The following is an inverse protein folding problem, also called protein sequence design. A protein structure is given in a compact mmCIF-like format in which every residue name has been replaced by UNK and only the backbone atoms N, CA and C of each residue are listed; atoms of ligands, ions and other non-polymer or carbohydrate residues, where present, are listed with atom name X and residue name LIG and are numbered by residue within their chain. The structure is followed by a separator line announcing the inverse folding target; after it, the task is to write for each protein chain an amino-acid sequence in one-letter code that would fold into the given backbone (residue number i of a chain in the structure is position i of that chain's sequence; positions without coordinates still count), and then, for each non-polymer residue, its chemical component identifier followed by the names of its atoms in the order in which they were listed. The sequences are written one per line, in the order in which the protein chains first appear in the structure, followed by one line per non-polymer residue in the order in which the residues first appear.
data_IF_367926065499
#
_entry.id   IF_367926065499
#
_cell.length_a   1.000
_cell.length_b   1.000
_cell.length_c   1.000
_cell.angle_alpha   90.00
_cell.angle_beta   90.00
_cell.angle_gamma   90.00
#
_symmetry.space_group_name_H-M   'P 1'
#
loop_
_entity.id
_entity.type
_entity.pdbx_description
1 polymer ?
#
# COMPACT_ATOMS: atom_id res chain seq x y z
N UNK A 1 14.00 41.81 -25.23
CA UNK A 1 13.23 40.57 -24.46
C UNK A 1 14.61 39.98 -24.14
N UNK A 2 14.93 39.71 -22.77
CA UNK A 2 15.53 38.47 -21.65
C UNK A 2 15.82 38.84 -20.57
N UNK A 3 14.87 38.52 -19.67
CA UNK A 3 14.76 38.21 -18.41
C UNK A 3 15.10 37.10 -17.71
N UNK A 4 16.40 36.22 -17.88
CA UNK A 4 16.55 35.29 -17.38
C UNK A 4 17.12 35.60 -15.61
N UNK A 5 16.79 34.98 -15.13
CA UNK A 5 17.14 34.96 -13.92
C UNK A 5 18.35 33.81 -13.95
N UNK A 6 19.60 34.70 -13.59
CA UNK A 6 20.64 34.37 -13.39
C UNK A 6 20.45 33.43 -11.74
N UNK A 7 20.71 32.10 -11.39
CA UNK A 7 20.87 31.63 -10.02
C UNK A 7 22.03 32.00 -9.65
N UNK A 8 22.85 32.46 -9.86
CA UNK A 8 23.98 33.10 -9.43
C UNK A 8 24.14 34.22 -8.79
N UNK A 9 23.55 35.09 -8.91
CA UNK A 9 23.48 36.69 -8.81
C UNK A 9 21.98 36.28 -7.96
N UNK A 10 20.76 35.81 -8.14
CA UNK A 10 19.95 35.89 -7.54
C UNK A 10 19.62 35.15 -6.17
N UNK A 11 19.47 36.48 -5.34
CA UNK A 11 19.44 36.17 -3.78
C UNK A 11 18.48 35.07 -3.54
N UNK A 12 19.15 33.96 -2.54
CA UNK A 12 18.16 33.36 -1.95
C UNK A 12 17.28 33.50 -1.17
N UNK A 13 15.84 33.01 -1.18
CA UNK A 13 14.41 33.40 -0.23
C UNK A 13 15.32 33.09 1.24
N UNK A 14 15.40 34.43 1.57
CA UNK A 14 15.68 34.83 2.88
C UNK A 14 15.01 33.53 3.94
N UNK A 15 15.78 32.79 4.39
CA UNK A 15 15.50 31.79 5.76
C UNK A 15 14.16 32.98 6.19
N UNK A 16 12.98 32.55 6.96
CA UNK A 16 12.23 32.94 7.91
C UNK A 16 12.76 32.18 9.33
N UNK A 17 12.86 33.19 10.27
CA UNK A 17 13.73 32.59 11.39
C UNK A 17 12.36 31.91 12.33
N UNK A 18 11.39 31.75 11.74
CA UNK A 18 10.12 30.58 12.21
C UNK A 18 10.92 29.39 11.85
N UNK A 19 11.26 29.33 10.37
CA UNK A 19 11.49 28.09 9.66
C UNK A 19 12.99 27.25 10.43
N UNK A 20 13.80 28.46 10.78
CA UNK A 20 15.29 27.68 11.53
C UNK A 20 14.76 27.44 13.35
N UNK A 21 13.67 27.95 13.78
CA UNK A 21 13.22 27.54 14.74
C UNK A 21 13.02 26.41 14.99
N UNK A 22 12.39 26.50 14.35
CA UNK A 22 11.53 24.63 13.87
C UNK A 22 12.38 23.65 13.61
N UNK A 23 12.91 24.08 12.84
CA UNK A 23 14.24 22.66 12.55
C UNK A 23 14.72 23.12 13.94
N UNK A 24 15.45 23.57 14.12
CA UNK A 24 15.93 23.15 15.67
C UNK A 24 15.28 22.57 16.83
N UNK A 25 13.92 22.82 16.61
CA UNK A 25 13.35 21.63 17.71
C UNK A 25 13.23 20.53 16.97
N UNK A 26 13.05 20.44 15.76
CA UNK A 26 12.59 18.95 15.10
C UNK A 26 14.10 17.97 15.33
N UNK A 27 15.37 19.00 15.09
CA UNK A 27 16.80 18.26 15.74
C UNK A 27 17.13 17.77 16.92
N UNK A 28 16.39 18.81 17.51
CA UNK A 28 16.17 18.17 18.95
C UNK A 28 15.76 17.32 19.72
N UNK A 29 14.39 16.82 19.25
CA UNK A 29 13.12 16.03 19.26
C UNK A 29 13.32 14.42 18.95
N UNK A 30 14.82 14.60 17.61
CA UNK A 30 15.17 13.49 16.71
C UNK A 30 16.04 13.13 17.77
N UNK A 31 17.07 13.79 18.07
CA UNK A 31 18.38 13.91 18.83
C UNK A 31 17.88 13.07 20.49
N UNK A 32 16.65 13.51 20.86
CA UNK A 32 16.39 12.76 22.22
C UNK A 32 15.13 11.44 21.93
N UNK A 33 14.89 10.96 21.06
CA UNK A 33 14.07 9.75 20.53
C UNK A 33 15.45 9.25 20.09
N UNK A 34 16.16 9.33 19.40
CA UNK A 34 17.31 8.41 19.07
C UNK A 34 18.13 8.22 20.51
N UNK A 35 18.53 8.87 21.49
CA UNK A 35 18.98 9.05 22.60
C UNK A 35 17.88 7.94 23.84
N UNK A 36 16.99 7.89 23.59
CA UNK A 36 15.75 6.73 23.99
C UNK A 36 16.06 5.41 23.45
N UNK A 37 16.90 5.20 22.42
CA UNK A 37 16.45 4.19 22.05
C UNK A 37 15.85 3.71 20.83
N UNK A 38 15.49 4.87 20.40
CA UNK A 38 14.49 5.02 19.12
C UNK A 38 15.03 4.85 17.93
N UNK A 39 13.97 3.91 16.90
CA UNK A 39 15.05 4.15 15.18
C UNK A 39 13.84 4.41 14.29
N UNK A 40 14.85 5.12 13.48
CA UNK A 40 14.12 5.95 12.44
C UNK A 40 14.25 5.41 11.23
N UNK A 41 13.11 4.94 10.77
CA UNK A 41 12.85 4.29 8.81
C UNK A 41 13.25 5.23 8.07
N UNK A 42 14.34 5.37 7.53
CA UNK A 42 14.35 6.48 5.92
C UNK A 42 13.30 5.64 5.23
N UNK A 43 12.10 6.08 5.35
CA UNK A 43 10.63 5.32 4.21
C UNK A 43 11.40 6.82 2.98
N UNK A 44 12.14 6.00 2.04
CA UNK A 44 12.63 7.38 1.14
C UNK A 44 11.29 7.27 -0.23
N UNK A 45 11.14 8.29 -1.01
CA UNK A 45 9.87 8.57 -1.97
C UNK A 45 9.81 7.44 -3.32
N UNK A 46 8.46 6.55 -3.06
CA UNK A 46 8.38 5.58 -3.57
C UNK A 46 8.07 6.16 -4.67
N UNK A 47 7.83 6.83 -5.60
CA UNK A 47 7.13 6.89 -7.19
C UNK A 47 6.85 5.26 -7.62
N UNK A 48 5.34 5.51 -7.68
CA UNK A 48 4.80 4.42 -8.20
C UNK A 48 5.09 3.79 -9.54
N UNK A 49 6.08 3.34 -10.09
CA UNK A 49 6.24 3.66 -11.39
C UNK A 49 5.00 3.84 -12.62
N UNK A 50 4.17 3.28 -12.38
CA UNK A 50 3.28 3.01 -13.11
C UNK A 50 1.45 3.22 -12.51
N UNK A 51 1.72 3.69 -11.60
CA UNK A 51 -0.26 4.07 -11.21
C UNK A 51 -0.92 5.24 -11.74
N UNK A 52 -1.40 4.57 -12.63
CA UNK A 52 -2.85 6.04 -13.34
C UNK A 52 -3.48 6.25 -12.25
N UNK A 53 -3.62 7.59 -11.98
CA UNK A 53 -4.05 8.28 -10.81
C UNK A 53 -5.42 7.53 -11.51
N UNK A 54 -6.56 7.31 -11.53
CA UNK A 54 -7.79 6.69 -12.08
C UNK A 54 -8.10 7.17 -10.87
N UNK A 55 -9.34 8.71 -11.12
CA UNK A 55 -10.21 8.45 -9.66
C UNK A 55 -11.40 7.78 -10.19
N UNK A 56 -11.65 6.42 -9.25
CA UNK A 56 -12.45 5.89 -9.25
C UNK A 56 -13.75 6.29 -8.46
N UNK A 57 -14.85 6.71 -9.48
CA UNK A 57 -15.94 7.16 -9.17
C UNK A 57 -16.85 6.66 -7.81
N UNK A 58 -17.00 5.34 -8.10
CA UNK A 58 -17.39 4.47 -6.55
C UNK A 58 -16.83 4.16 -5.35
N UNK A 59 -15.45 5.08 -4.98
CA UNK A 59 -14.38 4.80 -4.17
C UNK A 59 -14.51 6.06 -3.53
N UNK A 60 -14.39 7.40 -4.07
CA UNK A 60 -14.46 8.46 -3.97
C UNK A 60 -15.33 9.23 -3.68
N UNK A 61 -15.50 9.36 -2.32
CA UNK A 61 -15.81 10.59 -1.68
C UNK A 61 -16.97 11.25 -2.08
N UNK A 62 -16.24 11.98 -2.99
CA UNK A 62 -17.03 13.24 -3.71
C UNK A 62 -18.03 12.45 -4.66
N UNK A 63 -17.95 11.37 -5.22
CA UNK A 63 -18.73 10.59 -6.01
C UNK A 63 -19.09 9.16 -5.56
N UNK A 64 -19.23 8.55 -4.40
CA UNK A 64 -20.01 7.47 -3.96
C UNK A 64 -21.00 7.68 -4.07
N UNK A 65 -21.60 8.46 -3.53
CA UNK A 65 -22.82 8.66 -2.96
C UNK A 65 -24.24 8.29 -4.04
N UNK A 66 -23.64 8.47 -5.34
CA UNK A 66 -24.16 8.72 -6.57
C UNK A 66 -24.79 6.78 -7.20
N UNK A 67 -23.83 6.14 -6.58
CA UNK A 67 -23.51 4.95 -7.26
C UNK A 67 -24.67 3.51 -5.61
N UNK A 68 -25.06 4.50 -4.43
CA UNK A 68 -25.93 3.65 -3.76
C UNK A 68 -27.23 3.90 -4.35
N UNK A 69 -27.66 2.47 -4.09
CA UNK A 69 -29.51 2.10 -4.44
C UNK A 69 -30.36 2.96 -2.94
N UNK A 70 -31.00 3.44 -3.75
CA UNK A 70 -31.67 4.08 -2.63
C UNK A 70 -32.53 2.97 -2.17
N UNK A 71 -32.71 2.94 -0.67
CA UNK A 71 -33.12 1.96 0.20
C UNK A 71 -34.94 1.59 -0.88
N UNK A 72 -35.39 0.44 -0.67
CA UNK A 72 -36.95 0.21 -1.09
C UNK A 72 -37.36 0.83 -0.46
N UNK A 73 -38.41 2.04 -0.35
CA UNK A 73 -39.01 2.17 0.08
C UNK A 73 -40.13 1.26 0.78
N UNK A 74 -40.41 1.93 2.02
CA UNK A 74 -41.23 0.85 2.82
C UNK A 74 -42.12 0.84 2.35
N UNK A 75 -42.55 -0.51 1.65
CA UNK A 75 -44.03 -0.98 1.88
C UNK A 75 -44.68 -1.37 2.74
N UNK A 76 -46.07 -0.41 2.52
CA UNK A 76 -46.82 -0.12 3.84
C UNK A 76 -47.51 -1.26 4.36
N UNK A 77 -46.67 -2.17 5.59
CA UNK A 77 -47.64 -3.10 6.56
C UNK A 77 -48.58 -2.54 6.65
N UNK A 78 -49.60 -3.85 6.05
CA UNK A 78 -50.89 -3.55 7.10
C UNK A 78 -50.76 -3.19 8.67
N UNK A 79 -51.48 -2.95 9.50
CA UNK A 79 -51.70 -2.31 10.75
C UNK A 79 -52.32 -4.02 11.06
N UNK A 80 -51.38 -4.36 12.60
CA UNK A 80 -52.64 -4.25 13.96
C UNK A 80 -51.75 -3.73 15.00
N UNK A 81 -52.48 -3.16 15.62
CA UNK A 81 -52.53 -2.40 17.14
C UNK A 81 -53.41 -3.17 17.52
N UNK A 82 -53.15 -3.36 19.39
CA UNK A 82 -51.81 -2.97 20.33
C UNK A 82 -51.68 -3.88 21.17
N UNK A 83 -50.80 -3.05 22.21
CA UNK A 83 -50.86 -3.77 23.79
C UNK A 83 -49.35 -4.95 23.50
N UNK A 84 -48.43 -4.82 24.12
CA UNK A 84 -48.22 -4.76 26.03
C UNK A 84 -46.52 -4.37 26.23
N UNK A 85 -47.00 -3.55 27.07
CA UNK A 85 -45.85 -2.93 28.43
C UNK A 85 -45.04 -4.10 28.66
N UNK A 86 -43.81 -3.90 28.86
CA UNK A 86 -42.45 -3.92 30.33
C UNK A 86 -41.22 -3.52 29.91
N UNK A 87 -40.81 -2.20 30.61
CA UNK A 87 -40.08 -1.98 31.10
C UNK A 87 -38.49 -2.51 31.30
N UNK A 88 -37.50 -1.88 31.43
CA UNK A 88 -36.25 -1.98 32.03
C UNK A 88 -35.00 -2.14 31.75
N UNK A 89 -34.12 -1.62 31.75
CA UNK A 89 -32.58 -1.63 31.89
C UNK A 89 -31.05 -2.00 31.05
N UNK A 90 -29.90 -0.98 31.26
CA UNK A 90 -29.59 -0.90 29.98
C UNK A 90 -27.98 -1.69 31.06
N UNK A 91 -27.41 -2.80 29.86
CA UNK A 91 -25.98 -3.50 30.06
C UNK A 91 -24.75 -3.12 28.94
N UNK A 92 -23.82 -2.87 29.04
CA UNK A 92 -22.91 -2.99 27.49
C UNK A 92 -22.22 -4.14 26.82
N UNK A 93 -23.30 -4.47 26.17
CA UNK A 93 -22.05 -5.76 25.29
C UNK A 93 -21.39 -5.40 24.67
N UNK A 94 -20.03 -5.86 24.75
CA UNK A 94 -18.26 -5.53 24.49
C UNK A 94 -18.27 -6.40 23.17
N UNK A 95 -17.72 -5.99 22.19
CA UNK A 95 -17.73 -6.11 20.45
C UNK A 95 -17.10 -7.85 20.41
N UNK A 96 -17.18 -8.24 19.59
CA UNK A 96 -16.03 -8.77 18.86
C UNK A 96 -15.72 -8.34 17.18
N UNK A 97 -14.71 -7.38 17.13
CA UNK A 97 -14.23 -7.37 15.59
C UNK A 97 -13.96 -8.08 14.97
N UNK A 98 -14.51 -7.81 13.21
CA UNK A 98 -14.49 -9.05 12.62
C UNK A 98 -12.80 -9.29 12.27
N UNK A 99 -12.25 -10.36 12.44
CA UNK A 99 -10.92 -10.57 11.85
C UNK A 99 -10.34 -10.39 10.71
N UNK A 100 -9.65 -8.94 10.69
CA UNK A 100 -9.27 -8.46 8.81
C UNK A 100 -8.84 -9.68 8.62
N UNK A 101 -8.96 -9.91 7.26
CA UNK A 101 -8.43 -11.33 6.37
C UNK A 101 -7.19 -10.83 6.11
N UNK A 102 -5.52 -11.59 6.66
CA UNK A 102 -4.55 -11.48 6.73
C UNK A 102 -4.02 -11.56 5.20
N UNK A 103 -4.00 -10.26 4.75
CA UNK A 103 -3.08 -10.48 3.30
C UNK A 103 -2.15 -11.26 3.29
N UNK A 104 -2.14 -12.31 2.19
CA UNK A 104 -1.21 -12.78 2.22
C UNK A 104 0.06 -12.24 1.57
N UNK A 105 0.86 -12.13 2.25
CA UNK A 105 2.40 -11.78 1.89
C UNK A 105 2.80 -11.53 0.69
N UNK A 106 2.71 -10.39 -0.19
CA UNK A 106 3.25 -10.74 -1.21
C UNK A 106 4.89 -10.43 -1.26
N UNK A 107 5.36 -11.68 -1.83
CA UNK A 107 6.88 -11.26 -1.93
C UNK A 107 7.95 -10.21 -2.08
N UNK A 108 7.31 -9.37 -1.91
CA UNK A 108 7.27 -8.06 -2.08
C UNK A 108 9.19 -7.71 -2.00
N UNK A 109 9.92 -8.46 -1.18
CA UNK A 109 11.22 -8.12 -1.63
C UNK A 109 12.10 -9.43 -1.12
N UNK A 110 11.94 -10.20 -2.00
CA UNK A 110 13.06 -11.44 -1.90
C UNK A 110 14.23 -11.00 -3.58
N UNK A 111 15.34 -10.67 -2.75
CA UNK A 111 16.43 -10.16 -3.31
C UNK A 111 16.37 -11.20 -4.72
N UNK A 112 17.01 -10.13 -6.16
CA UNK A 112 16.91 -11.50 -7.61
C UNK A 112 17.58 -12.15 -6.94
N UNK A 113 18.97 -12.15 -6.19
CA UNK A 113 19.42 -13.29 -6.16
C UNK A 113 19.10 -14.83 -5.48
N UNK A 114 18.11 -14.44 -5.01
CA UNK A 114 17.18 -15.29 -3.78
C UNK A 114 15.74 -15.82 -4.70
N UNK A 115 15.39 -14.97 -5.93
CA UNK A 115 14.82 -15.46 -6.97
C UNK A 115 15.57 -16.39 -8.22
N UNK A 116 16.47 -16.14 -8.20
CA UNK A 116 17.69 -16.45 -9.14
C UNK A 116 17.62 -17.93 -8.87
N UNK A 117 18.31 -18.57 -7.36
CA UNK A 117 18.39 -19.40 -6.91
C UNK A 117 17.09 -20.51 -7.20
N UNK A 118 16.20 -19.67 -6.24
CA UNK A 118 14.71 -20.68 -6.12
C UNK A 118 14.41 -21.17 -7.52
N UNK A 119 14.74 -20.02 -9.13
CA UNK A 119 14.39 -20.85 -10.13
C UNK A 119 15.45 -21.85 -10.57
N UNK A 120 16.58 -21.44 -9.93
CA UNK A 120 17.63 -22.36 -10.57
C UNK A 120 17.46 -24.04 -9.81
N UNK A 121 17.02 -24.24 -8.59
CA UNK A 121 16.32 -25.31 -8.27
C UNK A 121 15.40 -26.09 -8.90
N UNK A 122 14.23 -25.29 -9.23
CA UNK A 122 12.84 -25.19 -10.31
C UNK A 122 13.71 -26.40 -11.45
N UNK A 123 14.76 -25.38 -12.17
CA UNK A 123 15.09 -25.33 -13.21
C UNK A 123 15.77 -26.92 -13.35
N UNK A 124 16.64 -27.23 -12.15
CA UNK A 124 17.08 -28.56 -12.37
C UNK A 124 16.44 -29.73 -11.71
N UNK A 125 15.01 -29.32 -11.36
CA UNK A 125 13.45 -30.15 -10.94
C UNK A 125 13.14 -30.81 -12.30
N UNK A 126 13.90 -29.91 -13.43
CA UNK A 126 13.32 -30.06 -14.64
C UNK A 126 11.40 -29.73 -14.86
N UNK A 127 11.22 -28.54 -14.39
CA UNK A 127 10.21 -27.73 -14.27
C UNK A 127 10.06 -26.75 -15.30
N UNK A 128 8.92 -26.59 -16.36
CA UNK A 128 8.87 -25.41 -17.06
C UNK A 128 9.26 -24.24 -16.89
N UNK A 129 9.47 -23.22 -17.11
CA UNK A 129 9.31 -21.69 -16.78
C UNK A 129 8.00 -21.30 -16.09
N UNK A 130 6.86 -21.56 -16.65
CA UNK A 130 5.62 -21.50 -15.92
C UNK A 130 5.35 -21.75 -14.92
N UNK A 131 5.70 -23.26 -14.88
CA UNK A 131 5.84 -23.76 -13.21
C UNK A 131 6.32 -23.62 -12.36
N UNK A 132 7.63 -23.14 -12.74
CA UNK A 132 8.69 -22.47 -11.57
C UNK A 132 8.61 -20.73 -11.86
N UNK A 133 7.75 -20.26 -12.52
CA UNK A 133 7.06 -18.76 -11.35
C UNK A 133 5.94 -18.82 -10.82
N UNK A 134 5.43 -20.02 -11.12
CA UNK A 134 4.02 -20.15 -9.73
C UNK A 134 4.54 -20.40 -8.65
N UNK A 135 5.41 -21.44 -8.77
CA UNK A 135 6.34 -21.94 -7.26
C UNK A 135 6.56 -21.04 -6.99
N UNK A 136 7.35 -20.06 -7.55
CA UNK A 136 8.52 -18.50 -6.66
C UNK A 136 7.40 -17.61 -6.61
N UNK A 137 6.26 -17.61 -7.29
CA UNK A 137 5.58 -16.47 -6.97
C UNK A 137 5.51 -15.05 -7.95
N UNK A 138 6.10 -15.41 -8.86
CA UNK A 138 6.57 -14.27 -9.68
C UNK A 138 5.48 -14.19 -11.21
N UNK A 139 5.71 -12.99 -11.87
CA UNK A 139 5.14 -13.60 -13.26
C UNK A 139 5.87 -14.45 -14.20
N UNK A 140 5.49 -15.27 -14.97
CA UNK A 140 6.14 -15.99 -16.35
C UNK A 140 7.12 -15.37 -16.92
N UNK A 141 7.19 -13.29 -17.28
CA UNK A 141 7.49 -12.66 -18.07
C UNK A 141 8.93 -12.11 -17.08
N UNK A 142 8.79 -12.14 -16.02
CA UNK A 142 9.52 -12.34 -15.05
C UNK A 142 10.91 -12.93 -14.71
N UNK A 143 10.14 -14.44 -14.60
CA UNK A 143 11.26 -16.02 -14.64
C UNK A 143 12.01 -15.62 -15.54
N UNK A 144 11.41 -15.54 -16.36
CA UNK A 144 12.45 -15.71 -18.45
C UNK A 144 13.04 -14.56 -18.38
N UNK A 145 13.34 -13.38 -17.88
CA UNK A 145 14.24 -12.04 -17.50
C UNK A 145 15.44 -12.61 -16.59
N UNK A 146 15.23 -13.12 -15.42
CA UNK A 146 15.72 -13.32 -14.39
C UNK A 146 16.70 -14.41 -14.84
N UNK A 147 15.82 -15.32 -15.33
CA UNK A 147 16.76 -16.97 -16.21
C UNK A 147 17.88 -16.25 -17.18
N UNK A 148 17.55 -15.16 -17.63
CA UNK A 148 18.27 -14.03 -18.98
C UNK A 148 19.22 -14.06 -18.26
N UNK A 149 18.73 -12.94 -17.23
CA UNK A 149 20.10 -11.87 -16.68
C UNK A 149 21.37 -13.02 -15.75
N UNK A 150 20.83 -14.35 -15.24
CA UNK A 150 21.68 -15.61 -14.62
C UNK A 150 22.18 -16.86 -14.98
N UNK A 151 21.60 -16.04 -16.45
CA UNK A 151 21.98 -17.68 -17.74
C UNK A 151 21.74 -19.27 -17.16
N UNK A 152 20.21 -19.01 -16.51
CA UNK A 152 19.46 -20.41 -16.25
C UNK A 152 19.36 -20.78 -17.12
N UNK A 153 19.59 -22.64 -17.50
CA UNK A 153 18.75 -22.71 -18.76
C UNK A 153 17.80 -24.17 -18.19
N UNK A 154 16.58 -23.50 -18.60
CA UNK A 154 15.48 -24.08 -18.41
C UNK A 154 15.77 -25.68 -19.41
N UNK A 155 14.96 -27.56 -19.22
CA UNK A 155 15.44 -28.33 -20.25
C UNK A 155 13.86 -28.51 -20.78
N UNK A 156 13.24 -27.50 -20.18
CA UNK A 156 11.48 -28.05 -20.70
C UNK A 156 10.90 -26.31 -21.38
N UNK A 157 10.84 -26.27 -22.26
CA UNK A 157 10.36 -24.87 -22.62
C UNK A 157 8.51 -24.42 -22.84
N UNK A 158 7.95 -25.63 -23.08
CA UNK A 158 6.40 -25.64 -22.70
C UNK A 158 6.04 -26.64 -21.76
#
# INVERSE_FOLDING_TARGET
MQRYHDTSADPLPLKSSHLDAERERIEQATAEFLAKGGRIERVGYQMKDHQPWVINPKRTPVYSHLFQRPDPIPQAQPTPEPETVLEMVPVPAVLPAPARPQAKRRAADVPAAQLAARLMVQAALGASPAVAAKAVGITEKDARQVARDFRITFKRQR
#
